data_IF_908145992941
#
_entry.id   IF_908145992941
#
_cell.length_a   1.000
_cell.length_b   1.000
_cell.length_c   1.000
_cell.angle_alpha   90.00
_cell.angle_beta   90.00
_cell.angle_gamma   90.00
#
_symmetry.space_group_name_H-M   'P 1'
#
loop_
_entity.id
_entity.type
_entity.pdbx_description
1 polymer ?
#
# COMPACT_ATOMS: atom_id res chain seq x y z
N UNK A 1 11.61 -40.81 18.91
CA UNK A 1 11.24 -41.06 17.02
C UNK A 1 11.00 -39.07 16.99
N UNK A 2 11.91 -39.71 15.84
CA UNK A 2 11.83 -37.81 15.06
C UNK A 2 10.87 -37.84 14.32
N UNK A 3 9.28 -37.35 14.60
CA UNK A 3 8.49 -36.71 13.93
C UNK A 3 8.89 -36.44 12.62
N UNK A 4 8.98 -37.17 11.41
CA UNK A 4 9.12 -36.54 9.98
C UNK A 4 8.43 -35.50 10.18
N UNK A 5 9.02 -33.70 9.23
CA UNK A 5 8.34 -33.16 9.22
C UNK A 5 7.32 -33.10 7.74
N UNK A 6 5.95 -32.68 7.42
CA UNK A 6 5.03 -32.80 6.65
C UNK A 6 4.45 -31.48 6.45
N UNK A 7 4.20 -31.41 5.04
CA UNK A 7 3.14 -30.12 4.73
C UNK A 7 2.09 -29.87 5.80
N UNK A 8 1.11 -31.19 5.82
CA UNK A 8 -0.34 -31.00 7.35
C UNK A 8 0.24 -30.57 8.23
N UNK A 9 1.11 -30.66 9.05
CA UNK A 9 1.85 -30.33 10.23
C UNK A 9 2.41 -28.84 10.41
N UNK A 10 2.93 -28.49 9.13
CA UNK A 10 3.41 -26.84 8.97
C UNK A 10 1.78 -25.94 8.34
N UNK A 11 0.82 -26.80 7.61
CA UNK A 11 -0.27 -25.79 7.43
C UNK A 11 -1.29 -25.98 9.53
N UNK A 12 -1.00 -27.02 9.66
CA UNK A 12 -1.65 -27.03 11.05
C UNK A 12 -1.23 -26.21 11.82
N UNK A 13 0.39 -26.31 12.12
CA UNK A 13 0.75 -24.71 12.97
C UNK A 13 0.92 -23.52 12.17
N UNK A 14 0.83 -22.67 10.68
CA UNK A 14 0.71 -21.40 10.18
C UNK A 14 -0.89 -21.28 10.57
N UNK A 15 -1.80 -22.26 10.76
CA UNK A 15 -3.60 -21.99 10.86
C UNK A 15 -3.52 -20.94 11.84
N UNK A 16 -2.82 -21.30 13.05
CA UNK A 16 -2.86 -20.65 14.60
C UNK A 16 -1.95 -19.20 14.37
N UNK A 17 -2.15 -18.98 13.25
CA UNK A 17 -1.37 -16.97 12.94
C UNK A 17 -2.24 -16.64 12.02
N UNK A 18 -3.17 -17.29 11.36
CA UNK A 18 -4.37 -16.93 10.36
C UNK A 18 -4.14 -17.35 8.93
N UNK A 19 -2.80 -17.77 8.83
CA UNK A 19 -2.44 -18.27 7.63
C UNK A 19 -3.01 -20.10 7.22
N UNK A 20 -4.20 -20.23 6.16
CA UNK A 20 -4.59 -21.19 5.52
C UNK A 20 -4.08 -21.89 4.84
N UNK A 21 -4.32 -23.36 4.62
CA UNK A 21 -3.21 -24.00 4.00
C UNK A 21 -3.19 -23.44 2.17
N UNK A 22 -4.72 -22.86 1.36
CA UNK A 22 -4.44 -22.39 0.83
C UNK A 22 -3.89 -21.17 -0.03
N UNK A 23 -3.76 -19.81 1.23
CA UNK A 23 -3.15 -18.96 1.65
C UNK A 23 -1.87 -19.42 1.08
N UNK A 24 -1.01 -20.17 2.16
CA UNK A 24 0.18 -20.75 2.12
C UNK A 24 0.70 -21.16 0.78
N UNK A 25 -0.30 -22.07 0.14
CA UNK A 25 -0.34 -22.28 -0.89
C UNK A 25 0.54 -21.49 -2.07
N UNK A 26 -0.62 -20.18 -2.19
CA UNK A 26 -0.79 -19.57 -3.07
C UNK A 26 1.07 -18.12 -2.93
N UNK A 27 0.60 -17.70 -1.88
CA UNK A 27 1.62 -16.93 -1.48
C UNK A 27 3.33 -17.72 -1.12
N UNK A 28 2.38 -18.13 0.11
CA UNK A 28 3.97 -18.59 0.51
C UNK A 28 4.99 -19.89 0.29
N UNK A 29 4.67 -20.24 -1.29
CA UNK A 29 5.28 -21.49 -1.98
C UNK A 29 5.44 -21.05 -3.53
N UNK A 30 6.95 -21.71 -3.88
CA UNK A 30 6.95 -20.89 -5.34
C UNK A 30 5.82 -21.67 -6.18
N UNK A 31 5.24 -20.72 -7.95
CA UNK A 31 4.68 -21.13 -8.53
C UNK A 31 4.87 -23.00 -8.87
N UNK A 32 5.76 -23.10 -9.27
CA UNK A 32 6.09 -24.86 -9.43
C UNK A 32 5.86 -25.73 -8.62
N UNK A 33 5.95 -25.51 -7.55
CA UNK A 33 5.46 -26.48 -6.23
C UNK A 33 4.19 -27.23 -6.85
N UNK A 34 4.45 -28.18 -6.44
CA UNK A 34 3.47 -29.26 -6.52
C UNK A 34 3.41 -30.28 -4.97
N UNK A 35 1.58 -30.62 -5.16
CA UNK A 35 1.08 -31.70 -4.10
C UNK A 35 2.32 -32.90 -3.77
N UNK A 36 2.78 -33.70 -4.97
CA UNK A 36 3.66 -34.67 -4.94
C UNK A 36 4.93 -34.68 -4.42
N UNK A 37 4.88 -33.65 -3.66
CA UNK A 37 6.42 -32.91 -2.58
C UNK A 37 5.69 -33.22 -0.98
N UNK A 38 4.45 -33.00 -0.97
CA UNK A 38 3.96 -32.62 0.37
C UNK A 38 4.48 -33.47 1.10
N UNK A 39 4.68 -35.27 0.83
CA UNK A 39 5.33 -36.19 1.61
C UNK A 39 6.26 -36.46 1.45
N UNK A 40 7.31 -35.32 0.99
CA UNK A 40 8.68 -35.81 0.93
C UNK A 40 9.58 -35.24 1.95
N UNK A 41 10.27 -36.16 2.76
CA UNK A 41 10.70 -35.05 4.16
C UNK A 41 11.82 -33.41 4.07
N UNK A 42 12.58 -33.67 2.36
CA UNK A 42 13.82 -33.25 2.03
C UNK A 42 13.38 -31.95 1.24
N UNK A 43 12.05 -31.99 0.76
CA UNK A 43 11.38 -31.06 0.17
C UNK A 43 10.07 -30.84 0.76
N UNK A 44 9.68 -30.91 1.77
CA UNK A 44 8.86 -29.77 3.05
C UNK A 44 10.11 -29.27 3.72
N UNK A 45 11.01 -29.53 3.61
CA UNK A 45 11.94 -28.34 4.44
C UNK A 45 12.66 -27.49 3.61
N UNK A 46 12.39 -27.33 2.27
CA UNK A 46 12.27 -26.24 1.28
C UNK A 46 11.66 -25.81 1.19
N UNK A 47 10.26 -26.16 1.13
CA UNK A 47 8.85 -25.18 1.23
C UNK A 47 8.98 -24.29 2.41
N UNK A 48 9.06 -25.21 3.56
CA UNK A 48 9.81 -24.42 4.77
C UNK A 48 10.25 -23.08 4.62
N UNK A 49 11.23 -23.54 4.03
CA UNK A 49 12.29 -22.38 3.82
C UNK A 49 11.79 -21.28 2.68
N UNK A 50 11.12 -21.61 1.46
CA UNK A 50 9.92 -20.86 0.79
C UNK A 50 8.89 -20.15 1.75
N UNK A 51 8.44 -20.63 2.41
CA UNK A 51 7.16 -20.40 3.52
C UNK A 51 7.80 -18.99 4.24
N UNK A 52 8.94 -19.12 5.54
CA UNK A 52 10.02 -18.52 5.86
C UNK A 52 9.82 -17.11 5.30
N UNK A 53 11.01 -17.45 4.43
CA UNK A 53 11.36 -16.31 3.58
C UNK A 53 10.23 -15.59 3.06
N UNK A 54 8.65 -16.00 2.05
CA UNK A 54 7.72 -15.21 1.39
C UNK A 54 7.05 -14.43 2.52
N UNK A 55 6.82 -15.06 3.55
CA UNK A 55 5.66 -15.20 4.63
C UNK A 55 5.98 -14.27 6.34
N UNK A 56 7.61 -13.99 5.81
CA UNK A 56 8.25 -13.23 7.00
C UNK A 56 8.46 -14.11 8.53
N UNK A 57 8.64 -15.24 8.11
CA UNK A 57 8.44 -16.33 9.24
C UNK A 57 9.82 -16.51 9.72
N UNK A 58 9.60 -16.70 10.93
CA UNK A 58 11.00 -17.67 11.51
C UNK A 58 11.21 -19.14 11.31
N UNK A 59 12.26 -19.47 10.29
CA UNK A 59 12.27 -20.83 9.71
C UNK A 59 12.40 -22.11 10.87
N UNK A 60 13.35 -21.26 11.94
CA UNK A 60 13.37 -22.55 13.50
C UNK A 60 12.04 -22.37 13.85
N UNK A 61 10.90 -21.78 13.90
CA UNK A 61 9.83 -21.70 14.65
C UNK A 61 8.78 -22.98 13.63
N UNK A 62 8.92 -23.18 12.12
CA UNK A 62 8.44 -23.99 11.47
C UNK A 62 8.74 -25.23 12.12
N UNK A 63 10.06 -25.44 12.14
CA UNK A 63 10.78 -26.89 11.18
C UNK A 63 9.97 -28.14 13.17
N UNK A 64 10.51 -26.63 14.60
CA UNK A 64 10.39 -27.14 15.45
C UNK A 64 9.31 -27.21 15.90
N UNK A 65 8.91 -28.82 16.16
CA UNK A 65 7.36 -29.26 16.32
C UNK A 65 7.32 -28.56 18.25
N UNK A 66 7.86 -28.18 19.23
CA UNK A 66 7.78 -28.03 20.74
C UNK A 66 7.79 -25.72 20.47
N UNK A 67 7.91 -25.55 19.29
CA UNK A 67 7.92 -23.96 19.36
C UNK A 67 6.73 -23.26 18.51
N UNK A 68 6.27 -22.23 19.24
CA UNK A 68 4.57 -21.49 18.56
C UNK A 68 5.53 -21.05 17.17
N UNK A 69 4.60 -20.50 16.17
CA UNK A 69 4.83 -19.71 15.16
C UNK A 69 5.22 -18.21 15.70
N UNK A 70 6.61 -17.58 14.83
CA UNK A 70 6.96 -16.68 15.08
C UNK A 70 7.21 -15.95 13.77
N UNK A 71 7.22 -14.94 13.76
CA UNK A 71 7.38 -14.19 12.79
C UNK A 71 8.63 -13.33 12.90
N UNK A 72 9.97 -12.95 11.88
CA UNK A 72 10.77 -12.54 12.02
C UNK A 72 10.59 -10.71 12.64
N UNK A 73 11.67 -10.15 13.67
CA UNK A 73 11.43 -9.06 13.71
C UNK A 73 11.31 -8.05 12.69
N UNK A 74 10.62 -7.10 12.92
CA UNK A 74 10.28 -5.81 12.06
C UNK A 74 11.43 -4.78 12.20
N UNK A 75 11.25 -3.62 11.47
CA UNK A 75 12.26 -2.54 11.72
C UNK A 75 11.61 -2.46 13.33
N UNK A 76 11.99 -1.16 13.68
CA UNK A 76 11.20 -0.10 15.04
C UNK A 76 9.71 0.51 14.14
N UNK A 77 8.88 -0.08 14.91
CA UNK A 77 7.35 0.24 13.89
C UNK A 77 6.70 1.47 14.80
N UNK A 78 6.58 2.57 14.20
CA UNK A 78 5.50 3.26 14.59
C UNK A 78 4.20 3.13 13.97
N UNK A 79 3.12 2.51 15.47
CA UNK A 79 1.75 2.48 15.16
C UNK A 79 0.77 3.64 15.13
N UNK A 80 -0.11 3.74 14.20
CA UNK A 80 -1.24 4.65 14.23
C UNK A 80 -2.52 4.76 14.42
N UNK A 81 -3.13 3.79 15.48
CA UNK A 81 -4.18 3.01 15.80
C UNK A 81 -5.19 4.21 16.22
N UNK A 82 -6.39 4.44 15.83
CA UNK A 82 -7.20 4.50 16.30
C UNK A 82 -7.68 3.96 17.67
N UNK A 83 -7.57 4.67 18.85
CA UNK A 83 -7.79 3.98 20.48
C UNK A 83 -8.40 2.46 20.25
N UNK A 84 -7.41 1.63 20.10
CA UNK A 84 -7.88 0.05 20.52
C UNK A 84 -7.04 -0.56 20.63
N UNK A 85 -6.83 -1.67 22.04
CA UNK A 85 -6.07 -2.63 22.54
C UNK A 85 -4.70 -3.33 21.64
N UNK A 86 -3.81 -3.07 22.50
CA UNK A 86 -2.32 -3.82 22.27
C UNK A 86 -2.88 -5.59 20.72
N UNK A 87 -4.07 -6.41 21.60
CA UNK A 87 -4.15 -7.57 21.10
C UNK A 87 -4.68 -7.41 19.46
N UNK A 88 -5.18 -6.33 19.32
CA UNK A 88 -5.78 -5.75 18.41
C UNK A 88 -5.04 -5.48 16.86
N UNK A 89 -3.75 -5.57 16.89
CA UNK A 89 -2.46 -5.04 16.30
C UNK A 89 -2.77 -6.29 14.71
N UNK A 90 -2.92 -6.23 13.26
CA UNK A 90 -3.09 -6.57 12.78
C UNK A 90 -1.50 -7.51 12.16
N UNK A 91 -0.93 -8.63 12.91
CA UNK A 91 0.39 -8.55 13.18
C UNK A 91 0.74 -9.35 12.13
N UNK A 92 -0.48 -10.15 11.39
CA UNK A 92 0.10 -10.95 9.97
C UNK A 92 -0.16 -10.30 9.04
N UNK A 93 -0.79 -9.19 8.29
CA UNK A 93 -0.89 -8.03 7.39
C UNK A 93 0.36 -7.43 7.31
N UNK A 94 0.91 -7.22 8.50
CA UNK A 94 1.73 -6.21 8.68
C UNK A 94 3.04 -6.46 8.32
N UNK A 95 3.52 -8.19 9.01
CA UNK A 95 4.62 -8.30 8.43
C UNK A 95 4.47 -9.18 6.82
N UNK A 96 3.62 -9.09 6.61
CA UNK A 96 3.64 -9.47 4.83
C UNK A 96 3.57 -8.03 4.08
N UNK A 97 3.08 -7.26 4.55
CA UNK A 97 3.19 -5.53 4.16
C UNK A 97 4.72 -5.11 4.16
N UNK A 98 5.32 -5.40 5.23
CA UNK A 98 6.91 -5.32 5.82
C UNK A 98 7.87 -6.02 4.76
N UNK A 99 7.07 -7.55 4.67
CA UNK A 99 8.60 -8.59 3.72
C UNK A 99 8.12 -7.70 1.96
N UNK A 100 7.18 -7.08 1.70
CA UNK A 100 6.38 -6.74 0.41
C UNK A 100 7.61 -5.69 0.22
N UNK A 101 7.50 -4.34 1.25
CA UNK A 101 8.60 -3.79 1.06
C UNK A 101 10.03 -3.60 1.46
N UNK A 102 10.32 -4.64 2.63
CA UNK A 102 12.37 -5.22 2.39
C UNK A 102 12.05 -5.70 0.90
N UNK A 103 11.47 -6.00 0.09
CA UNK A 103 11.66 -7.43 -1.07
C UNK A 103 11.93 -6.54 -2.09
N UNK A 104 10.57 -4.97 -2.36
CA UNK A 104 10.57 -3.36 -3.23
C UNK A 104 11.83 -2.82 -3.16
N UNK A 105 12.41 -2.77 -1.38
CA UNK A 105 13.72 -2.06 -1.08
C UNK A 105 14.62 -2.48 -1.72
N UNK A 106 14.58 -3.66 -1.65
CA UNK A 106 16.59 -5.01 -1.87
C UNK A 106 16.70 -4.42 -3.45
N UNK A 107 15.65 -4.03 -4.56
CA UNK A 107 15.52 -3.82 -6.01
C UNK A 107 15.59 -2.05 -6.25
N UNK A 108 15.66 -1.88 -5.72
CA UNK A 108 16.20 -0.12 -6.13
C UNK A 108 17.53 0.06 -5.89
N UNK A 109 17.47 1.07 -6.95
CA UNK A 109 18.77 1.84 -7.13
C UNK A 109 19.08 3.01 -7.38
N UNK A 110 18.27 3.81 -6.84
CA UNK A 110 18.05 5.35 -6.63
C UNK A 110 17.75 5.25 -5.26
N UNK A 111 19.43 6.70 -4.94
CA UNK A 111 19.07 7.08 -3.38
C UNK A 111 17.75 7.68 -3.12
N UNK A 112 17.56 7.89 -1.93
CA UNK A 112 16.28 8.65 -1.67
C UNK A 112 16.94 9.99 -1.43
N UNK A 113 16.40 11.23 -2.16
CA UNK A 113 16.06 12.39 -1.98
C UNK A 113 14.85 13.14 -1.20
N UNK A 114 15.11 13.54 -0.20
CA UNK A 114 14.49 14.14 0.90
C UNK A 114 13.26 15.33 -0.10
N UNK A 115 12.46 14.82 0.39
CA UNK A 115 11.23 15.92 -0.58
C UNK A 115 10.57 17.41 0.32
N UNK A 116 10.20 18.29 -0.61
CA UNK A 116 10.22 19.43 0.31
C UNK A 116 9.17 19.58 1.21
N UNK A 117 9.12 20.05 1.93
CA UNK A 117 7.82 19.91 3.53
C UNK A 117 6.78 21.21 2.68
N UNK A 118 7.00 21.95 1.88
CA UNK A 118 5.90 22.48 1.39
C UNK A 118 4.95 22.24 0.15
N UNK A 119 4.12 21.69 -0.04
CA UNK A 119 2.96 20.90 -0.45
C UNK A 119 3.12 22.37 -1.73
N UNK A 120 3.31 23.06 -1.81
CA UNK A 120 3.06 24.10 -2.77
C UNK A 120 4.57 23.99 -3.47
N UNK A 121 5.66 23.87 -3.06
CA UNK A 121 6.38 23.06 -4.21
C UNK A 121 6.74 22.02 -4.69
N UNK A 122 6.25 20.80 -4.11
CA UNK A 122 5.92 19.47 -4.19
C UNK A 122 5.09 19.43 -5.86
N UNK A 123 3.70 20.33 -5.60
CA UNK A 123 3.26 20.67 -6.31
C UNK A 123 3.78 21.30 -7.96
N UNK A 124 4.44 22.17 -7.53
CA UNK A 124 5.30 23.08 -8.74
C UNK A 124 5.77 22.39 -9.34
N UNK A 125 6.93 20.95 -8.91
CA UNK A 125 7.69 20.13 -9.68
C UNK A 125 7.25 18.90 -10.27
N UNK A 126 5.70 18.86 -9.81
CA UNK A 126 5.32 17.57 -9.88
C UNK A 126 4.78 17.96 -11.66
N UNK A 127 4.03 19.61 -11.56
CA UNK A 127 3.36 20.13 -12.65
C UNK A 127 4.41 20.70 -13.42
N UNK A 128 5.75 20.52 -13.36
CA UNK A 128 6.46 20.89 -14.35
C UNK A 128 6.68 20.34 -15.72
N UNK A 129 6.34 18.91 -15.09
CA UNK A 129 6.37 17.76 -16.10
C UNK A 129 5.06 17.39 -16.66
N UNK A 130 4.24 17.15 -15.66
CA UNK A 130 2.80 16.82 -15.75
C UNK A 130 1.98 17.80 -16.09
N UNK A 131 0.55 17.88 -16.43
CA UNK A 131 0.02 19.19 -17.16
C UNK A 131 -1.18 18.84 -15.86
N UNK A 132 -1.60 17.82 -14.84
CA UNK A 132 -1.94 17.62 -13.55
C UNK A 132 -2.00 16.55 -13.11
N UNK A 133 -1.88 16.86 -11.63
CA UNK A 133 -1.97 15.79 -10.21
C UNK A 133 -2.91 14.75 -10.18
N UNK A 134 -1.72 13.70 -11.25
CA UNK A 134 -3.16 12.59 -10.92
C UNK A 134 -2.29 11.33 -10.39
N UNK A 135 -2.21 10.33 -9.98
CA UNK A 135 -2.41 8.99 -9.60
C UNK A 135 -0.53 9.13 -10.23
N UNK A 136 -0.04 8.79 -11.60
CA UNK A 136 0.88 8.90 -12.22
C UNK A 136 2.25 9.63 -11.92
N UNK A 137 1.27 10.63 -12.40
CA UNK A 137 2.33 11.83 -11.95
C UNK A 137 2.97 11.70 -10.25
N UNK A 138 2.29 11.56 -9.27
CA UNK A 138 2.41 11.42 -8.14
C UNK A 138 3.46 10.05 -7.86
N UNK A 139 3.21 8.80 -8.54
CA UNK A 139 3.97 7.80 -8.50
C UNK A 139 5.35 8.36 -9.65
N UNK A 140 5.54 9.23 -10.49
CA UNK A 140 6.77 9.47 -11.01
C UNK A 140 7.52 10.18 -9.84
N UNK A 141 7.17 11.37 -9.12
CA UNK A 141 7.46 12.20 -7.92
C UNK A 141 7.95 11.30 -7.16
N UNK A 142 7.62 10.31 -6.22
CA UNK A 142 8.11 9.70 -5.28
C UNK A 142 9.27 9.08 -6.47
N UNK A 143 9.14 8.10 -6.93
CA UNK A 143 10.22 7.75 -8.04
C UNK A 143 11.41 8.55 -8.13
N UNK A 144 11.42 9.85 -8.49
CA UNK A 144 12.17 10.79 -8.34
C UNK A 144 13.19 10.99 -7.35
N UNK A 145 12.76 10.79 -6.34
CA UNK A 145 12.97 11.11 -4.78
C UNK A 145 13.37 9.79 -4.43
N UNK A 146 13.58 8.74 -4.82
CA UNK A 146 13.65 7.36 -4.66
C UNK A 146 13.17 6.56 -3.59
N UNK A 147 11.82 7.11 -3.91
CA UNK A 147 10.46 6.65 -2.94
C UNK A 147 9.85 5.18 -3.80
N UNK A 148 9.48 4.26 -3.29
CA UNK A 148 8.86 3.28 -4.31
C UNK A 148 7.52 2.92 -3.53
N UNK A 149 7.12 2.49 -4.47
CA UNK A 149 5.26 2.69 -4.19
C UNK A 149 4.98 1.28 -5.00
N UNK A 150 4.28 0.69 -3.76
CA UNK A 150 3.43 -0.67 -4.43
C UNK A 150 2.21 -0.86 -3.98
N UNK A 151 1.42 -1.64 -4.65
CA UNK A 151 -0.42 -1.98 -4.18
C UNK A 151 0.03 -3.27 -3.30
N UNK A 152 -0.59 -3.82 -2.93
CA UNK A 152 -0.71 -4.87 -2.06
C UNK A 152 -1.78 -5.25 -1.05
N UNK A 153 -2.70 -6.05 -1.43
CA UNK A 153 -3.76 -6.52 -0.51
C UNK A 153 -4.48 -7.91 -0.48
N UNK A 154 -3.33 -8.42 -1.42
CA UNK A 154 -3.85 -10.35 -0.87
C UNK A 154 -2.94 -10.78 0.13
N UNK A 155 -3.94 -9.98 1.13
CA UNK A 155 -3.43 -10.67 2.72
C UNK A 155 -4.42 -11.49 2.81
N UNK A 156 -4.40 -12.76 3.88
CA UNK A 156 -4.99 -13.73 4.35
C UNK A 156 -6.66 -13.48 4.81
N UNK A 157 -7.47 -14.34 4.74
CA UNK A 157 -8.98 -14.13 4.82
C UNK A 157 -8.81 -13.64 6.74
N UNK A 158 -9.89 -13.01 6.68
CA UNK A 158 -10.54 -12.45 8.79
C UNK A 158 -8.77 -11.90 9.31
N UNK A 159 -7.95 -11.89 8.37
CA UNK A 159 -6.73 -10.48 8.41
C UNK A 159 -7.69 -8.87 8.34
N UNK A 160 -7.35 -8.09 9.82
CA UNK A 160 -7.06 -7.03 9.79
C UNK A 160 -6.81 -5.99 8.62
N UNK A 161 -6.46 -5.48 7.27
CA UNK A 161 -5.85 -4.88 6.82
C UNK A 161 -5.42 -3.55 6.88
N UNK A 162 -4.28 -3.17 6.64
CA UNK A 162 -3.93 -1.63 6.30
C UNK A 162 -4.30 -1.16 5.18
N UNK A 163 -4.35 0.21 5.52
CA UNK A 163 -4.74 1.13 4.41
C UNK A 163 -3.56 1.85 3.81
N UNK A 164 -2.72 2.40 4.25
CA UNK A 164 -1.31 2.12 3.80
C UNK A 164 -0.31 2.11 5.14
N UNK A 165 1.00 2.13 4.55
CA UNK A 165 2.65 1.86 5.44
C UNK A 165 3.70 2.38 4.39
N UNK A 166 3.97 3.41 5.29
CA UNK A 166 6.22 3.66 5.11
C UNK A 166 6.74 3.09 5.79
N UNK A 167 7.21 2.35 5.00
CA UNK A 167 8.67 1.20 5.84
C UNK A 167 10.24 2.08 4.80
N UNK A 168 11.13 2.56 6.29
CA UNK A 168 12.14 2.30 6.16
C UNK A 168 13.10 1.62 5.93
N UNK A 169 13.53 1.27 5.22
CA UNK A 169 14.64 -0.27 4.99
C UNK A 169 15.97 0.42 4.25
N UNK A 170 16.84 0.80 5.84
CA UNK A 170 18.09 1.44 5.54
C UNK A 170 17.80 2.51 5.03
N UNK A 171 18.04 3.19 3.69
CA UNK A 171 18.13 4.35 3.98
C UNK A 171 16.96 4.46 2.15
N UNK A 172 16.36 3.40 1.84
CA UNK A 172 14.90 3.34 0.95
C UNK A 172 13.51 3.33 1.77
N UNK A 173 12.66 4.72 1.73
CA UNK A 173 11.20 4.62 2.16
C UNK A 173 10.55 3.71 0.62
N UNK A 174 9.63 2.75 1.30
CA UNK A 174 8.80 2.06 0.66
C UNK A 174 7.42 2.05 1.38
N UNK A 175 6.61 3.00 0.09
CA UNK A 175 5.04 3.36 0.50
C UNK A 175 4.65 1.87 -0.11
N UNK A 176 3.60 1.45 0.68
CA UNK A 176 2.43 0.55 0.41
C UNK A 176 1.16 1.12 0.37
N UNK A 177 0.54 0.82 -0.27
CA UNK A 177 -1.06 1.26 -0.19
C UNK A 177 -1.98 -0.34 -0.38
N UNK A 178 -2.47 -0.24 0.07
CA UNK A 178 -3.85 -1.39 0.44
C UNK A 178 -5.00 -0.94 0.56
N UNK A 179 -6.09 -0.88 -0.94
CA UNK A 179 -7.23 -0.47 -0.41
C UNK A 179 -8.13 -1.56 -1.39
N UNK A 180 -9.42 -1.51 -0.65
CA UNK A 180 -10.35 -2.45 -1.55
C UNK A 180 -10.72 -1.30 -2.73
N UNK A 181 -10.90 0.26 -2.54
CA UNK A 181 -11.27 0.86 -3.62
C UNK A 181 -10.19 1.09 -4.61
N UNK A 182 -9.75 0.67 -5.23
CA UNK A 182 -8.48 1.11 -6.14
C UNK A 182 -8.79 2.10 -7.67
N UNK A 183 -9.99 3.22 -7.19
CA UNK A 183 -10.00 4.37 -8.14
C UNK A 183 -8.69 4.91 -7.94
N UNK A 184 -7.75 5.47 -9.76
CA UNK A 184 -7.07 6.02 -9.43
C UNK A 184 -6.87 7.46 -8.54
N UNK A 185 -7.72 8.24 -8.51
CA UNK A 185 -7.84 9.05 -7.56
C UNK A 185 -8.20 8.67 -6.19
N UNK A 186 -8.87 7.85 -5.51
CA UNK A 186 -8.60 7.07 -4.95
C UNK A 186 -7.46 6.94 -4.06
N UNK A 187 -6.64 5.91 -4.59
CA UNK A 187 -5.13 5.82 -3.93
C UNK A 187 -4.17 6.92 -4.26
N UNK A 188 -4.58 8.03 -4.83
CA UNK A 188 -3.79 9.33 -5.56
C UNK A 188 -4.26 9.85 -4.09
N UNK A 189 -5.06 9.53 -3.15
CA UNK A 189 -4.90 10.99 -1.86
C UNK A 189 -4.40 10.09 -0.56
N UNK A 190 -4.51 8.48 -0.92
CA UNK A 190 -3.72 7.67 -0.07
C UNK A 190 -2.52 8.07 -0.30
N UNK A 191 -1.57 7.45 -1.42
CA UNK A 191 -0.68 8.04 -1.77
C UNK A 191 -0.27 9.91 -1.40
N UNK A 192 -1.03 10.20 -1.85
CA UNK A 192 -0.23 11.83 -1.32
C UNK A 192 -0.31 12.05 0.24
N UNK A 193 -1.20 11.19 1.16
CA UNK A 193 -1.05 11.32 2.74
C UNK A 193 0.16 10.46 3.15
N UNK A 194 0.35 9.39 2.78
CA UNK A 194 1.69 8.91 2.76
C UNK A 194 2.97 9.58 2.31
N UNK A 195 2.92 10.40 1.35
CA UNK A 195 4.08 11.02 0.41
C UNK A 195 4.26 12.24 1.96
N UNK A 196 3.00 12.71 2.42
CA UNK A 196 3.14 13.80 3.33
C UNK A 196 4.16 13.12 4.81
N UNK A 197 3.77 11.95 5.27
CA UNK A 197 4.79 11.69 6.49
C UNK A 197 5.88 11.58 6.23
N UNK A 198 6.13 11.30 4.65
CA UNK A 198 7.66 11.13 4.64
C UNK A 198 8.05 12.69 4.11
N UNK A 199 6.94 13.79 3.56
CA UNK A 199 7.97 15.37 3.52
C UNK A 199 7.39 16.17 4.94
N UNK A 200 7.06 15.72 5.61
CA UNK A 200 7.02 16.52 6.91
C UNK A 200 7.68 15.74 8.23
N UNK A 201 8.38 14.55 7.83
CA UNK A 201 9.36 14.08 8.52
C UNK A 201 8.53 13.31 10.06
N UNK A 202 7.31 12.94 10.05
CA UNK A 202 6.84 11.84 10.31
C UNK A 202 7.26 10.81 10.77
N UNK A 203 7.73 10.06 9.81
CA UNK A 203 8.52 8.90 9.69
C UNK A 203 10.02 9.16 9.02
N UNK A 204 10.90 8.90 9.76
CA UNK A 204 12.09 9.30 9.73
C UNK A 204 13.26 7.98 9.57
N UNK A 205 12.62 7.22 10.27
CA UNK A 205 13.28 5.50 10.52
C UNK A 205 11.83 4.39 10.53
N UNK A 206 12.36 3.37 10.59
CA UNK A 206 11.17 2.31 10.86
C UNK A 206 10.31 2.20 9.84
N UNK A 207 8.99 1.79 10.55
CA UNK A 207 7.94 1.66 9.88
C UNK A 207 6.55 2.71 10.49
N UNK A 208 5.75 2.99 9.71
CA UNK A 208 4.59 4.11 9.92
C UNK A 208 3.63 3.03 9.42
N UNK A 209 2.29 2.74 9.96
CA UNK A 209 1.12 1.61 9.37
C UNK A 209 0.08 2.93 9.83
N UNK A 210 -0.54 3.04 8.75
CA UNK A 210 -2.44 3.70 8.78
C UNK A 210 -3.35 2.68 8.33
N UNK A 211 -3.76 2.57 9.31
CA UNK A 211 -5.33 1.38 9.21
C UNK A 211 -6.25 2.40 8.63
N UNK A 212 -6.83 3.12 8.74
CA UNK A 212 -7.65 3.91 8.07
C UNK A 212 -7.54 5.57 7.99
N UNK A 213 -7.89 6.39 6.78
CA UNK A 213 -7.50 7.42 7.16
C UNK A 213 -8.87 8.52 7.24
N UNK A 214 -8.74 9.03 8.70
CA UNK A 214 -9.86 9.57 9.46
C UNK A 214 -9.81 11.42 9.19
N UNK A 215 -10.79 11.44 8.30
CA UNK A 215 -11.01 13.24 8.46
C UNK A 215 -10.87 13.85 9.88
N UNK A 216 -12.01 13.31 10.55
CA UNK A 216 -11.86 13.46 11.85
C UNK A 216 -11.01 13.46 12.73
N UNK A 217 -10.28 12.82 12.52
CA UNK A 217 -8.82 12.51 13.58
C UNK A 217 -8.21 13.64 13.85
N UNK A 218 -8.04 13.88 15.42
CA UNK A 218 -7.51 14.30 16.42
C UNK A 218 -6.07 14.60 16.45
N UNK A 219 -5.51 13.39 15.85
CA UNK A 219 -4.12 13.33 15.64
C UNK A 219 -3.34 14.55 15.07
N UNK A 220 -2.27 15.38 15.25
CA UNK A 220 -1.55 16.34 14.72
C UNK A 220 -1.16 16.07 13.25
N UNK A 221 -0.34 15.00 13.44
CA UNK A 221 0.22 14.13 12.08
C UNK A 221 -0.45 13.66 10.82
N UNK A 222 -1.64 13.15 11.21
CA UNK A 222 -2.55 13.03 10.36
C UNK A 222 -3.62 14.23 9.72
N UNK A 223 -3.60 14.97 10.49
CA UNK A 223 -4.35 16.36 10.06
C UNK A 223 -3.53 16.82 9.30
N UNK A 224 -1.81 17.12 9.54
CA UNK A 224 -1.30 17.66 8.42
C UNK A 224 -0.84 17.04 7.16
N UNK A 225 -0.87 15.56 7.28
CA UNK A 225 -0.80 14.43 6.32
C UNK A 225 -2.41 14.44 5.23
N UNK A 226 -3.25 15.02 6.08
CA UNK A 226 -4.66 15.28 5.15
C UNK A 226 -4.87 16.41 4.29
N UNK A 227 -4.14 17.57 5.23
CA UNK A 227 -4.57 18.57 4.49
C UNK A 227 -3.21 19.04 3.68
N UNK A 228 -2.02 17.93 3.64
CA UNK A 228 -1.14 18.11 2.66
C UNK A 228 -1.55 17.51 1.03
N UNK A 229 -2.05 16.32 1.60
CA UNK A 229 -2.88 15.13 0.26
C UNK A 229 -4.17 16.11 -0.03
N UNK A 230 -4.32 16.69 0.47
CA UNK A 230 -6.11 17.66 0.17
C UNK A 230 -5.46 19.16 -1.12
N UNK A 231 -3.86 19.50 -0.43
CA UNK A 231 -3.52 21.04 -1.19
C UNK A 231 -2.83 19.86 -2.20
N UNK A 232 -2.06 18.84 -2.40
CA UNK A 232 -1.36 18.43 -3.41
C UNK A 232 -2.54 17.92 -4.23
N UNK A 233 -3.69 17.59 -4.30
CA UNK A 233 -4.53 17.05 -5.29
C UNK A 233 -5.54 18.43 -5.72
N UNK A 234 -5.98 18.87 -5.03
CA UNK A 234 -7.49 20.13 -5.17
C UNK A 234 -7.33 21.53 -5.27
N UNK A 235 -5.80 21.85 -4.83
CA UNK A 235 -4.89 23.32 -4.37
C UNK A 235 -6.04 23.66 -3.65
N UNK A 236 -6.51 24.80 -4.42
CA UNK A 236 -7.07 25.87 -3.59
C UNK A 236 -8.83 25.98 -3.83
N UNK A 237 -9.26 24.45 -4.24
CA UNK A 237 -10.12 24.36 -4.44
C UNK A 237 -11.31 23.14 -3.47
N UNK A 238 -10.05 23.14 -2.37
CA UNK A 238 -11.07 22.66 -1.52
C UNK A 238 -11.96 22.41 -0.60
N UNK A 239 -13.07 21.99 -0.33
CA UNK A 239 -14.36 22.11 -0.20
C UNK A 239 -15.33 23.47 -1.18
N UNK A 240 -14.91 23.54 -2.46
CA UNK A 240 -15.20 24.76 -2.67
C UNK A 240 -16.43 24.55 -3.75
N UNK A 241 -17.20 23.71 -2.93
CA UNK A 241 -18.77 23.59 -2.76
C UNK A 241 -19.91 23.13 -1.73
N UNK A 242 -19.24 23.77 -0.38
CA UNK A 242 -19.50 23.85 0.78
C UNK A 242 -20.74 24.62 0.91
N UNK A 243 -21.18 25.52 -0.23
CA UNK A 243 -22.33 26.73 -0.26
C UNK A 243 -23.09 26.33 -1.08
N UNK A 244 -22.79 25.33 -2.12
CA UNK A 244 -23.85 24.95 -3.18
C UNK A 244 -24.70 23.82 -2.89
N UNK A 245 -25.80 24.62 -3.00
CA UNK A 245 -27.21 22.86 -3.18
C UNK A 245 -26.82 21.84 -4.30
N UNK A 246 -25.93 20.87 -4.05
CA UNK A 246 -25.90 20.14 -5.29
C UNK A 246 -26.91 18.72 -5.11
N UNK A 247 -27.38 18.71 -6.07
CA UNK A 247 -28.85 17.55 -5.66
C UNK A 247 -28.57 16.58 -6.30
N UNK A 248 -27.91 16.75 -7.75
CA UNK A 248 -27.96 15.54 -8.56
C UNK A 248 -26.80 15.49 -9.59
N UNK A 249 -26.27 14.53 -10.37
CA UNK A 249 -24.90 14.00 -10.65
C UNK A 249 -24.48 15.29 -12.00
N UNK A 250 -25.87 15.63 -12.50
CA UNK A 250 -25.58 16.40 -13.71
C UNK A 250 -25.20 17.84 -13.10
N UNK A 251 -25.41 18.07 -12.14
CA UNK A 251 -25.09 19.70 -11.38
C UNK A 251 -23.76 19.58 -10.76
N UNK A 252 -23.84 18.16 -10.26
CA UNK A 252 -22.07 17.96 -9.74
C UNK A 252 -21.13 17.99 -10.95
N UNK A 253 -20.89 17.40 -12.09
CA UNK A 253 -20.46 17.30 -12.69
C UNK A 253 -20.02 18.43 -13.68
N UNK A 254 -21.72 19.32 -13.84
CA UNK A 254 -21.10 20.42 -14.53
C UNK A 254 -20.33 21.40 -14.31
N UNK A 255 -20.32 21.64 -12.12
CA UNK A 255 -19.90 22.31 -11.53
C UNK A 255 -18.09 21.90 -11.24
N UNK A 256 -18.00 20.85 -11.17
CA UNK A 256 -16.82 20.68 -11.59
C UNK A 256 -16.35 20.73 -12.97
N UNK A 257 -16.47 20.39 -14.02
CA UNK A 257 -16.20 20.96 -15.18
C UNK A 257 -15.80 22.20 -15.47
N UNK A 258 -16.71 23.36 -15.07
CA UNK A 258 -16.47 24.30 -14.73
C UNK A 258 -15.22 24.82 -13.75
N UNK A 259 -14.63 24.12 -12.44
CA UNK A 259 -13.73 24.26 -12.00
C UNK A 259 -12.66 24.20 -12.60
N UNK A 260 -12.48 22.87 -13.26
CA UNK A 260 -11.45 22.23 -14.64
C UNK A 260 -11.10 23.13 -15.29
N UNK A 261 -11.71 24.17 -16.26
CA UNK A 261 -11.84 25.54 -16.76
C UNK A 261 -10.99 26.81 -16.06
N UNK A 262 -10.84 26.61 -14.61
CA UNK A 262 -10.20 27.51 -14.45
C UNK A 262 -8.56 27.14 -13.82
N UNK A 263 -9.04 25.85 -13.33
CA UNK A 263 -7.58 25.30 -13.37
C UNK A 263 -7.81 23.88 -13.73
N UNK A 264 -6.84 24.03 -14.62
CA UNK A 264 -6.61 22.14 -15.41
C UNK A 264 -5.57 21.47 -15.06
N UNK A 265 -5.26 21.70 -13.69
CA UNK A 265 -4.40 21.51 -13.09
C UNK A 265 -4.78 20.08 -12.05
N UNK A 266 -5.71 20.55 -11.95
CA UNK A 266 -6.74 19.54 -11.20
C UNK A 266 -7.44 18.80 -11.57
N UNK A 267 -7.11 17.42 -10.96
CA UNK A 267 -8.30 16.22 -11.63
C UNK A 267 -9.37 16.27 -11.35
N UNK A 268 -10.33 15.64 -12.11
CA UNK A 268 -11.97 15.76 -11.68
C UNK A 268 -12.79 14.83 -10.57
N UNK A 269 -11.88 14.07 -10.91
CA UNK A 269 -12.16 12.47 -10.35
C UNK A 269 -11.75 13.07 -8.50
N UNK A 270 -10.21 13.35 -8.24
CA UNK A 270 -9.80 14.05 -6.80
C UNK A 270 -10.82 14.71 -6.54
N UNK A 271 -11.29 15.85 -7.09
CA UNK A 271 -11.99 17.06 -6.58
C UNK A 271 -13.68 16.50 -6.89
N UNK A 272 -14.04 15.44 -7.33
CA UNK A 272 -15.56 14.50 -6.93
C UNK A 272 -15.28 14.53 -5.27
N UNK A 273 -14.22 13.40 -5.35
CA UNK A 273 -13.68 12.83 -3.99
C UNK A 273 -13.98 13.67 -3.24
N UNK A 274 -12.62 14.74 -3.08
CA UNK A 274 -13.17 16.15 -2.23
C UNK A 274 -14.59 16.65 -1.93
N UNK A 275 -15.43 16.30 -2.83
CA UNK A 275 -16.92 16.77 -2.52
C UNK A 275 -17.28 15.70 -1.49
N UNK A 276 -17.22 14.69 -1.82
CA UNK A 276 -17.61 13.47 -0.68
C UNK A 276 -16.70 13.45 0.65
N UNK A 277 -15.58 14.02 0.61
CA UNK A 277 -14.79 13.93 1.86
C UNK A 277 -15.82 14.98 2.62
N UNK A 278 -15.84 16.31 1.83
CA UNK A 278 -16.79 17.49 3.20
C UNK A 278 -18.00 17.30 3.68
N UNK A 279 -18.90 16.47 2.50
CA UNK A 279 -20.69 16.46 2.39
C UNK A 279 -20.64 14.97 3.41
N UNK A 280 -19.63 14.05 3.35
CA UNK A 280 -19.77 13.19 3.52
C UNK A 280 -20.77 11.82 2.09
N UNK A 281 -21.61 12.76 1.44
CA UNK A 281 -22.02 12.34 0.25
C UNK A 281 -21.31 11.32 -0.53
N UNK A 282 -20.47 10.38 -0.55
CA UNK A 282 -20.03 9.39 -1.46
C UNK A 282 -20.73 8.74 -2.21
N UNK A 283 -22.02 8.24 -2.07
CA UNK A 283 -22.99 7.95 -3.45
C UNK A 283 -22.80 8.68 -4.60
N UNK A 284 -23.17 10.57 -4.40
CA UNK A 284 -23.14 10.98 -5.35
C UNK A 284 -21.92 11.21 -6.32
N UNK A 285 -20.66 11.20 -5.50
CA UNK A 285 -19.16 11.51 -5.68
C UNK A 285 -18.86 10.26 -7.03
N UNK A 286 -19.52 9.30 -6.26
CA UNK A 286 -19.25 8.16 -6.82
C UNK A 286 -19.78 8.35 -8.26
N UNK A 287 -21.26 8.13 -8.44
CA UNK A 287 -21.75 8.37 -9.67
C UNK A 287 -21.26 9.42 -10.45
N UNK A 288 -20.74 10.87 -10.02
CA UNK A 288 -19.95 11.45 -10.75
C UNK A 288 -18.73 11.01 -11.48
N UNK A 289 -17.60 10.40 -10.43
CA UNK A 289 -16.75 9.67 -11.23
C UNK A 289 -16.76 8.69 -12.21
N UNK A 290 -17.93 7.95 -12.23
CA UNK A 290 -18.24 6.74 -13.41
C UNK A 290 -18.47 7.81 -14.66
N UNK A 291 -19.84 8.82 -14.12
CA UNK A 291 -19.87 9.70 -15.30
C UNK A 291 -18.79 10.67 -16.19
N UNK A 292 -17.32 11.04 -15.36
CA UNK A 292 -16.31 11.06 -15.77
C UNK A 292 -15.68 10.43 -16.42
N UNK A 293 -16.15 9.14 -16.77
CA UNK A 293 -15.01 8.12 -17.63
C UNK A 293 -13.76 7.62 -16.79
N UNK A 294 -13.03 8.29 -15.84
CA UNK A 294 -12.07 8.29 -14.73
C UNK A 294 -11.29 6.60 -14.95
N UNK A 295 -10.20 6.53 -14.98
CA UNK A 295 -9.90 4.91 -15.12
C UNK A 295 -10.03 4.52 -14.15
N UNK A 296 -10.24 3.33 -13.54
CA UNK A 296 -10.83 2.36 -12.36
C UNK A 296 -9.52 1.51 -11.94
N UNK A 297 -8.34 1.69 -12.70
CA UNK A 297 -7.60 0.21 -11.81
C UNK A 297 -6.34 1.28 -11.68
N UNK A 298 -6.17 1.58 -10.34
CA UNK A 298 -4.94 2.59 -9.79
C UNK A 298 -4.07 1.69 -9.25
N UNK A 299 -4.55 0.61 -8.61
CA UNK A 299 -3.86 -0.81 -8.46
C UNK A 299 -2.49 -1.35 -9.43
N UNK A 300 -3.80 -1.49 -10.80
CA UNK A 300 -2.66 -1.87 -11.93
C UNK A 300 -1.39 -0.53 -12.35
N UNK A 301 -2.07 0.31 -12.29
CA UNK A 301 -1.47 1.47 -12.38
C UNK A 301 -0.26 1.62 -11.55
N UNK A 302 0.17 1.50 -10.36
CA UNK A 302 1.03 1.30 -9.23
C UNK A 302 1.80 0.18 -9.79
N UNK A 303 1.26 -1.24 -9.62
CA UNK A 303 2.08 -2.55 -9.89
C UNK A 303 2.84 -2.29 -10.93
N UNK A 304 2.43 -1.73 -12.11
CA UNK A 304 3.14 -1.82 -13.49
C UNK A 304 3.68 -0.55 -13.81
N UNK A 305 3.53 0.64 -12.82
CA UNK A 305 4.99 1.83 -12.58
C UNK A 305 5.74 1.16 -12.21
N UNK A 306 5.83 0.58 -10.89
CA UNK A 306 7.27 -0.73 -10.10
C UNK A 306 7.46 -1.48 -10.87
N UNK A 307 6.82 -2.46 -11.84
CA UNK A 307 7.63 -3.64 -12.59
C UNK A 307 8.70 -3.04 -13.29
N UNK A 308 8.13 -2.05 -14.10
CA UNK A 308 9.12 -1.25 -14.76
C UNK A 308 10.07 -1.07 -14.46
N UNK A 309 10.42 -0.50 -13.61
CA UNK A 309 11.39 0.46 -12.58
C UNK A 309 12.51 -0.37 -11.54
N UNK A 310 12.04 -1.66 -11.62
CA UNK A 310 13.02 -2.49 -10.13
C UNK A 310 14.03 -3.33 -11.16
N UNK A 311 14.99 -3.06 -10.25
CA UNK A 311 16.39 -4.01 -11.19
C UNK A 311 16.11 -5.59 -10.61
N UNK A 312 15.50 -6.15 -11.36
CA UNK A 312 14.98 -7.52 -11.78
C UNK A 312 16.45 -8.05 -11.64
N UNK A 313 17.52 -7.64 -12.42
CA UNK A 313 18.63 -8.48 -12.14
C UNK A 313 19.14 -8.92 -10.56
N UNK A 314 18.70 -7.88 -9.69
CA UNK A 314 19.46 -7.81 -8.55
C UNK A 314 18.55 -9.11 -7.30
N UNK A 315 17.60 -9.63 -7.84
CA UNK A 315 16.72 -10.80 -6.87
C UNK A 315 17.41 -11.67 -7.66
N UNK A 316 17.15 -12.67 -6.64
CA UNK A 316 17.11 -14.90 -6.82
C UNK A 316 16.16 -14.84 -7.51
N UNK A 317 15.40 -15.52 -8.41
CA UNK A 317 14.46 -16.25 -8.17
C UNK A 317 14.08 -16.38 -8.19
N UNK A 318 13.73 -16.89 -6.64
CA UNK A 318 12.62 -16.72 -5.83
C UNK A 318 11.56 -15.66 -5.37
N UNK A 319 12.70 -14.72 -5.10
CA UNK A 319 12.13 -12.89 -5.07
C UNK A 319 11.81 -12.69 -6.41
N UNK A 320 11.98 -13.02 -7.35
CA UNK A 320 11.25 -12.79 -8.71
C UNK A 320 10.13 -13.14 -9.31
N UNK A 321 9.84 -14.56 -8.75
CA UNK A 321 8.31 -15.46 -8.52
C UNK A 321 7.47 -14.92 -7.63
N UNK A 322 8.39 -14.25 -6.47
CA UNK A 322 7.51 -14.18 -5.16
C UNK A 322 6.89 -12.58 -5.64
N UNK A 323 7.83 -12.05 -6.66
CA UNK A 323 7.21 -10.10 -6.54
C UNK A 323 6.25 -10.01 -7.81
N UNK A 324 6.36 -11.71 -8.94
CA UNK A 324 5.42 -11.01 -10.13
C UNK A 324 4.44 -11.22 -9.88
N UNK A 325 4.16 -12.37 -9.01
CA UNK A 325 2.94 -12.48 -8.46
C UNK A 325 2.26 -11.36 -7.66
N UNK A 326 3.12 -10.50 -6.52
CA UNK A 326 2.05 -9.57 -6.19
C UNK A 326 1.80 -8.29 -6.96
N UNK A 327 2.40 -7.99 -8.04
CA UNK A 327 2.79 -7.33 -8.98
C UNK A 327 1.40 -7.68 -10.06
N UNK A 328 1.02 -8.76 -9.98
CA UNK A 328 -0.29 -9.60 -10.65
C UNK A 328 -0.07 -9.80 -12.15
N UNK A 329 0.84 -10.66 -12.14
CA UNK A 329 0.78 -11.93 -12.96
C UNK A 329 0.39 -13.43 -12.16
#
# INVERSE_FOLDING_TARGET
MTQTLSMDKLYQKLSAVGLSASYVRRAGLPSWWSDELNDKPAAVLEGAGHISKRLNLDLESLIKDDQDIRFKPLPETNFKYHVQDQADIPSTSHQLASRVAELVACSLKQPFIPIPSSVTQVRTEILQRYPQITLAAILDYCWQHGIAVVYFNDYPDNTRKITGMVQWQGDRPVIVLSHKRTHPAWLGFHLAHELAHLALGHVQDGILIDDEIDQDSTDLEEMEANRFAVCLLVNQFDNCFKNKKLYNNEQLKQQLLEKLKSDPTVDACALALNYAWHTKNYGLANRAVQSLHCAEDGNIIINQFLEKHLDWDSLSDDNVDYLERILGE
#
